data_IF_675329305737
#
_entry.id   IF_675329305737
#
_cell.length_a   1.000
_cell.length_b   1.000
_cell.length_c   1.000
_cell.angle_alpha   90.00
_cell.angle_beta   90.00
_cell.angle_gamma   90.00
#
_symmetry.space_group_name_H-M   'P 1'
#
loop_
_entity.id
_entity.type
_entity.pdbx_description
1 polymer ?
#
# COMPACT_ATOMS: atom_id res chain seq x y z
N UNK A 1 1.57 -26.90 21.27
CA UNK A 1 1.73 -25.50 21.21
C UNK A 1 0.59 -24.96 19.88
N UNK A 2 -0.20 -24.86 19.75
CA UNK A 2 -1.05 -23.54 18.79
C UNK A 2 -0.14 -22.49 17.61
N UNK A 3 -0.50 -22.87 16.29
CA UNK A 3 0.23 -21.77 15.78
C UNK A 3 -0.25 -20.20 15.99
N UNK A 4 0.37 -19.31 16.27
CA UNK A 4 -0.51 -17.89 16.27
C UNK A 4 -0.78 -17.15 15.65
N UNK A 5 -1.76 -17.19 15.18
CA UNK A 5 -2.86 -16.19 14.27
C UNK A 5 -3.15 -15.17 15.25
N UNK A 6 -2.38 -13.75 14.84
CA UNK A 6 -2.07 -12.47 15.10
C UNK A 6 -3.71 -11.87 14.91
N UNK A 7 -4.27 -11.49 16.03
CA UNK A 7 -5.95 -10.87 15.47
C UNK A 7 -5.73 -9.69 14.58
N UNK A 8 -6.88 -9.44 13.92
CA UNK A 8 -6.92 -8.44 13.68
C UNK A 8 -8.01 -7.39 14.21
N UNK A 9 -7.36 -6.07 14.87
CA UNK A 9 -8.66 -4.52 14.62
C UNK A 9 -9.57 -4.46 14.15
N UNK A 10 -10.74 -4.04 14.50
CA UNK A 10 -11.42 -3.53 13.41
C UNK A 10 -11.16 -1.84 13.06
N UNK A 11 -10.99 -1.82 12.41
CA UNK A 11 -10.85 -0.05 11.98
C UNK A 11 -12.29 0.18 12.15
N UNK A 12 -11.71 1.92 13.08
CA UNK A 12 -12.87 2.98 12.91
C UNK A 12 -12.00 3.69 12.08
N UNK A 13 -13.16 4.77 11.66
CA UNK A 13 -13.31 5.85 10.86
C UNK A 13 -12.14 7.10 10.50
N UNK A 14 -11.97 7.16 9.32
CA UNK A 14 -11.10 7.85 8.88
C UNK A 14 -10.56 9.69 9.70
N UNK A 15 -8.90 10.02 10.16
CA UNK A 15 -8.65 11.07 10.22
C UNK A 15 -7.73 11.44 10.87
N UNK A 16 -6.68 12.40 10.70
CA UNK A 16 -5.53 12.66 9.58
C UNK A 16 -4.21 12.28 9.78
N UNK A 17 -3.83 11.21 9.49
CA UNK A 17 -2.43 10.76 9.33
C UNK A 17 -2.10 9.50 9.47
N UNK A 18 -2.64 9.24 7.64
CA UNK A 18 -2.39 8.43 7.14
C UNK A 18 -1.22 7.69 7.12
N UNK A 19 -0.59 7.14 7.34
CA UNK A 19 1.08 6.06 7.09
C UNK A 19 0.54 5.05 6.33
N UNK A 20 1.57 4.63 5.81
CA UNK A 20 1.37 3.26 4.92
C UNK A 20 0.36 2.28 5.71
N UNK A 21 -0.41 1.53 5.09
CA UNK A 21 -0.79 0.39 6.09
C UNK A 21 0.75 -0.79 5.94
N UNK A 22 0.54 -1.62 7.19
CA UNK A 22 0.66 -2.40 7.33
C UNK A 22 0.39 -3.53 7.04
N UNK A 23 0.93 -4.85 6.49
CA UNK A 23 0.20 -5.55 6.29
C UNK A 23 -0.25 -6.04 4.41
N UNK A 24 -1.56 -6.69 4.41
CA UNK A 24 -2.26 -6.30 2.88
C UNK A 24 -2.34 -4.90 2.83
N UNK A 25 -2.93 -4.41 1.75
CA UNK A 25 -3.23 -3.21 1.48
C UNK A 25 -5.19 -3.04 1.20
N UNK A 26 -5.47 -3.76 0.81
CA UNK A 26 -6.70 -4.50 0.69
C UNK A 26 -7.71 -4.00 1.59
N UNK A 27 -7.89 -3.80 2.46
CA UNK A 27 -8.37 -3.26 3.93
C UNK A 27 -8.19 -1.58 3.82
N UNK A 28 -7.57 -1.10 3.12
CA UNK A 28 -7.12 0.50 2.98
C UNK A 28 -7.65 1.04 1.90
N UNK A 29 -9.03 1.28 1.46
CA UNK A 29 -9.47 1.52 0.96
C UNK A 29 -8.98 3.00 -0.30
N UNK A 30 -8.21 3.78 0.11
CA UNK A 30 -7.65 4.83 -0.67
C UNK A 30 -5.97 3.78 -1.36
N UNK A 31 -5.48 3.56 -0.47
CA UNK A 31 -4.78 2.48 -0.96
C UNK A 31 -4.80 1.52 -2.04
N UNK A 32 -5.82 0.44 -1.81
CA UNK A 32 -6.38 -0.85 -2.60
C UNK A 32 -6.64 0.08 -4.00
N UNK A 33 -7.68 1.14 -3.83
CA UNK A 33 -8.29 1.90 -4.78
C UNK A 33 -7.07 2.57 -6.06
N UNK A 34 -5.99 3.36 -5.33
CA UNK A 34 -5.15 3.67 -6.23
C UNK A 34 -4.55 2.88 -6.75
N UNK A 35 -4.11 1.63 -6.34
CA UNK A 35 -3.21 0.19 -6.96
C UNK A 35 -4.19 -0.11 -7.67
N UNK A 36 -5.36 -0.04 -7.62
CA UNK A 36 -6.14 -0.95 -8.51
C UNK A 36 -6.41 -0.48 -10.03
N UNK A 37 -6.30 0.75 -9.97
CA UNK A 37 -6.73 1.91 -10.94
C UNK A 37 -5.02 2.53 -11.47
N UNK A 38 -4.04 2.24 -10.82
CA UNK A 38 -2.86 2.54 -11.45
C UNK A 38 -1.67 1.82 -11.45
N UNK A 39 -2.02 0.40 -10.90
CA UNK A 39 -1.28 -0.84 -10.99
C UNK A 39 -1.19 -1.80 -11.52
N UNK A 40 -1.45 -1.92 -13.20
CA UNK A 40 -1.69 -2.57 -14.33
C UNK A 40 -2.28 -3.91 -14.41
N UNK A 41 -3.04 -3.75 -13.28
CA UNK A 41 -3.72 -5.11 -12.90
C UNK A 41 -2.98 -6.27 -12.24
N UNK A 42 -1.97 -5.79 -11.63
CA UNK A 42 -0.79 -6.63 -11.07
C UNK A 42 -1.76 -6.14 -9.17
N UNK A 43 -1.45 -7.94 -8.95
CA UNK A 43 -1.69 -7.83 -7.84
C UNK A 43 -1.28 -6.71 -6.31
N UNK A 44 -2.45 -6.60 -6.00
CA UNK A 44 -2.25 -4.79 -4.89
C UNK A 44 -1.17 -5.05 -3.80
N UNK A 45 -1.16 -6.04 -3.32
CA UNK A 45 -0.33 -6.67 -2.07
C UNK A 45 1.54 -6.65 -2.74
N UNK A 46 1.41 -7.60 -3.56
CA UNK A 46 2.43 -7.52 -4.69
C UNK A 46 3.36 -6.06 -4.80
N UNK A 47 2.33 -5.33 -5.11
CA UNK A 47 2.75 -3.76 -5.69
C UNK A 47 3.01 -3.20 -3.90
N UNK A 48 2.20 -3.30 -3.16
CA UNK A 48 2.41 -2.71 -1.76
C UNK A 48 3.91 -3.24 -1.42
N UNK A 49 4.56 -4.53 -1.55
CA UNK A 49 5.41 -5.42 -0.79
C UNK A 49 6.68 -4.26 -1.13
N UNK A 50 6.53 -4.45 -2.99
CA UNK A 50 7.72 -3.93 -3.64
C UNK A 50 7.98 -2.19 -2.96
N UNK A 51 7.04 -1.70 -2.70
CA UNK A 51 6.77 -0.20 -2.88
C UNK A 51 7.44 0.23 -1.03
N UNK A 52 7.22 -1.28 -0.29
CA UNK A 52 7.92 -1.20 0.94
C UNK A 52 9.28 -1.46 0.96
N UNK A 53 9.94 -2.30 0.09
CA UNK A 53 10.88 -2.53 0.09
C UNK A 53 11.38 -1.69 -0.74
N UNK A 54 11.13 -0.75 -2.09
CA UNK A 54 12.17 0.40 -2.44
C UNK A 54 12.06 1.50 -1.73
N UNK A 55 11.34 1.55 -0.74
CA UNK A 55 11.12 2.91 0.65
C UNK A 55 11.77 2.96 1.82
N UNK A 56 11.64 1.56 2.06
CA UNK A 56 12.54 1.31 3.47
C UNK A 56 12.08 2.44 4.59
N UNK A 57 13.33 2.56 5.37
CA UNK A 57 12.68 3.81 6.21
C UNK A 57 12.42 4.68 6.00
N UNK A 58 12.60 5.39 4.49
CA UNK A 58 11.91 6.35 4.22
C UNK A 58 10.73 6.79 4.27
N UNK A 59 9.89 5.18 3.96
CA UNK A 59 8.30 5.38 4.26
C UNK A 59 7.77 5.97 5.63
N UNK A 60 8.74 5.19 6.86
CA UNK A 60 7.95 5.78 8.01
C UNK A 60 8.27 7.50 7.94
N UNK A 61 8.65 7.99 7.11
CA UNK A 61 9.12 9.53 7.24
C UNK A 61 7.32 10.17 6.22
N UNK A 62 6.87 9.65 5.75
CA UNK A 62 6.26 9.84 5.07
C UNK A 62 4.63 9.74 5.76
N UNK A 63 3.79 10.94 5.33
CA UNK A 63 2.13 10.56 5.97
C UNK A 63 1.39 11.38 4.82
N UNK A 64 -0.10 11.22 4.76
CA UNK A 64 -1.12 12.25 4.19
C UNK A 64 -0.68 12.26 3.05
N UNK A 65 -0.78 13.15 2.31
CA UNK A 65 -1.18 13.65 0.87
C UNK A 65 0.40 13.57 -0.09
N UNK A 66 1.72 13.68 1.02
CA UNK A 66 2.53 13.10 0.43
C UNK A 66 3.23 11.70 0.29
N UNK A 67 2.58 10.66 1.15
CA UNK A 67 2.30 9.52 1.14
C UNK A 67 1.39 9.62 -0.10
N UNK A 68 0.82 9.69 -0.48
CA UNK A 68 -0.28 9.40 -1.46
C UNK A 68 0.11 9.44 -2.67
N UNK A 69 0.71 11.00 -3.12
CA UNK A 69 1.41 11.26 -4.52
C UNK A 69 2.41 10.21 -4.86
N UNK A 70 3.48 9.86 -3.70
CA UNK A 70 4.31 9.00 -3.82
C UNK A 70 3.84 7.38 -3.95
N UNK A 71 2.53 7.04 -3.60
CA UNK A 71 2.18 5.65 -3.74
C UNK A 71 1.64 5.72 -4.77
N UNK A 72 0.76 6.71 -5.99
CA UNK A 72 -0.01 6.67 -7.06
C UNK A 72 1.17 6.84 -8.24
N UNK A 73 2.26 7.40 -8.10
CA UNK A 73 3.57 7.70 -8.95
C UNK A 73 4.17 6.16 -8.78
N UNK A 74 4.17 5.47 -7.79
CA UNK A 74 4.54 4.46 -7.40
C UNK A 74 4.14 3.25 -8.38
N UNK A 75 3.07 3.16 -8.29
CA UNK A 75 2.08 2.60 -8.99
C UNK A 75 2.27 2.53 -10.57
N UNK A 76 1.88 3.86 -11.31
CA UNK A 76 1.84 4.12 -12.24
C UNK A 76 3.50 3.44 -12.86
N UNK A 77 4.86 4.11 -12.15
CA UNK A 77 6.03 3.15 -12.64
C UNK A 77 5.85 1.90 -12.19
N UNK A 78 5.48 1.32 -11.98
CA UNK A 78 5.46 -0.27 -11.13
C UNK A 78 4.89 -1.02 -12.45
N UNK A 79 3.54 -0.28 -13.13
CA UNK A 79 3.03 -0.50 -14.19
C UNK A 79 4.02 -0.62 -15.75
N UNK A 80 4.36 0.34 -15.56
CA UNK A 80 4.76 1.07 -16.25
C UNK A 80 6.26 0.23 -16.79
N UNK A 81 6.69 -0.38 -16.20
CA UNK A 81 8.10 -0.49 -16.11
C UNK A 81 8.08 -2.23 -16.21
N UNK A 82 6.61 -3.11 -15.86
CA UNK A 82 6.78 -4.55 -15.58
C UNK A 82 5.78 -4.93 -16.72
N UNK A 83 4.76 -4.10 -17.45
CA UNK A 83 3.91 -4.45 -18.18
C UNK A 83 2.50 -5.06 -17.69
N UNK A 84 1.33 -5.20 -18.39
CA UNK A 84 0.52 -6.39 -17.98
C UNK A 84 0.80 -7.55 -17.88
N UNK A 85 0.36 -8.45 -16.86
CA UNK A 85 0.45 -9.57 -16.48
C UNK A 85 -0.41 -10.56 -17.22
#
# INVERSE_FOLDING_TARGET
>A
SPPRKLAAPAATAASPSSVFPEGSIRWSKEFAQIAQAHGGGWDIDLIAGSYREQMGERLAKLSGAKLMKSWTGFCQAFAARRGRP
#
